data_IF_962532200780
#
_entry.id   IF_962532200780
#
_cell.length_a   1.000
_cell.length_b   1.000
_cell.length_c   1.000
_cell.angle_alpha   90.00
_cell.angle_beta   90.00
_cell.angle_gamma   90.00
#
_symmetry.space_group_name_H-M   'P 1'
#
loop_
_entity.id
_entity.type
_entity.pdbx_description
1 polymer ?
#
# COMPACT_ATOMS: atom_id res chain seq x y z
N UNK A 1 11.36 22.71 14.28
CA UNK A 1 12.14 22.47 12.79
C UNK A 1 11.13 21.28 12.15
N UNK A 2 11.36 20.07 13.27
CA UNK A 2 10.32 19.18 12.40
C UNK A 2 8.60 19.54 12.07
N UNK A 3 8.25 20.88 12.90
CA UNK A 3 7.17 20.77 11.99
C UNK A 3 6.70 21.51 10.72
N UNK A 4 8.34 22.01 10.33
CA UNK A 4 7.99 22.81 9.24
C UNK A 4 8.56 22.00 7.82
N UNK A 5 9.00 20.37 8.09
CA UNK A 5 9.11 19.52 6.62
C UNK A 5 7.58 19.00 7.36
N UNK A 6 7.14 18.52 8.27
CA UNK A 6 5.53 18.00 8.07
C UNK A 6 4.55 19.16 7.13
N UNK A 7 4.42 20.05 7.64
CA UNK A 7 3.97 20.78 6.87
C UNK A 7 4.31 21.40 5.37
N UNK A 8 5.78 21.45 5.11
CA UNK A 8 5.56 21.13 4.08
C UNK A 8 5.27 20.04 3.04
N UNK A 9 5.29 18.78 3.47
CA UNK A 9 4.94 17.51 2.94
C UNK A 9 3.21 17.20 2.67
N UNK A 10 2.87 17.99 4.24
CA UNK A 10 0.99 18.16 4.03
C UNK A 10 0.35 19.17 2.76
N UNK A 11 1.82 19.87 2.93
CA UNK A 11 0.91 21.09 1.82
C UNK A 11 1.35 21.17 0.44
N UNK A 12 2.95 20.12 0.07
CA UNK A 12 2.68 19.31 -1.57
C UNK A 12 1.95 18.43 -1.80
N UNK A 13 1.12 17.32 -0.87
CA UNK A 13 0.35 16.13 -0.90
C UNK A 13 -1.02 17.15 -0.87
N UNK A 14 -1.39 18.34 -0.27
CA UNK A 14 -2.78 18.62 -0.47
C UNK A 14 -3.01 19.52 -1.47
N UNK A 15 -1.83 20.44 -2.15
CA UNK A 15 -1.89 21.02 -3.21
C UNK A 15 -2.16 20.29 -5.01
N UNK A 16 -1.76 18.88 -4.70
CA UNK A 16 -2.46 18.07 -5.95
C UNK A 16 -3.58 17.28 -5.32
N UNK A 17 -4.35 17.27 -4.83
CA UNK A 17 -5.67 17.06 -4.27
C UNK A 17 -6.60 18.29 -4.14
N UNK A 18 -6.32 19.60 -3.94
CA UNK A 18 -7.30 20.53 -4.15
C UNK A 18 -8.08 20.98 -5.57
N UNK A 19 -7.94 20.25 -6.52
CA UNK A 19 -9.43 20.33 -7.21
C UNK A 19 -10.26 19.43 -6.84
N UNK A 20 -11.33 20.29 -6.05
CA UNK A 20 -12.84 20.38 -5.97
C UNK A 20 -13.31 19.16 -4.85
N UNK A 21 -12.62 19.24 -4.06
CA UNK A 21 -13.34 18.38 -2.82
C UNK A 21 -13.13 19.05 -1.03
N UNK A 22 -14.37 19.34 -0.73
CA UNK A 22 -14.22 20.02 0.98
C UNK A 22 -13.69 18.51 2.00
N UNK A 23 -13.14 18.16 2.52
CA UNK A 23 -12.81 17.31 3.44
C UNK A 23 -13.31 17.83 4.95
N UNK A 24 -13.73 16.70 5.34
CA UNK A 24 -14.37 17.12 7.04
C UNK A 24 -13.33 16.51 7.59
N UNK A 25 -12.66 16.23 8.36
CA UNK A 25 -11.54 15.69 9.57
C UNK A 25 -12.87 14.55 10.00
N UNK A 26 -12.84 13.27 10.14
CA UNK A 26 -13.61 12.50 10.36
C UNK A 26 -12.54 11.77 11.75
N UNK A 27 -13.57 11.50 13.14
CA UNK A 27 -13.69 10.99 14.08
C UNK A 27 -13.27 9.53 14.22
N UNK A 28 -12.24 8.84 14.93
CA UNK A 28 -12.19 7.78 15.12
C UNK A 28 -12.95 6.50 15.09
N UNK A 29 -14.36 7.16 15.51
CA UNK A 29 -15.62 6.27 15.60
C UNK A 29 -16.12 6.33 14.12
N UNK A 30 -15.89 6.80 13.20
CA UNK A 30 -16.28 7.24 11.97
C UNK A 30 -15.55 6.04 10.83
N UNK A 31 -14.12 5.71 11.35
CA UNK A 31 -13.33 4.80 10.89
C UNK A 31 -13.69 2.98 10.52
N UNK A 32 -14.61 3.06 12.33
CA UNK A 32 -15.30 1.38 11.92
C UNK A 32 -16.03 1.28 10.88
N UNK A 33 -16.97 2.79 10.78
CA UNK A 33 -17.77 2.28 9.17
C UNK A 33 -17.24 2.27 7.86
N UNK A 34 -16.08 2.67 7.94
CA UNK A 34 -15.29 2.45 6.30
C UNK A 34 -15.14 0.74 5.79
N UNK A 35 -14.77 0.11 7.37
CA UNK A 35 -14.76 -1.55 7.47
C UNK A 35 -16.06 -1.88 6.76
N UNK A 36 -18.02 -1.87 7.50
CA UNK A 36 -19.06 -2.15 6.93
C UNK A 36 -19.38 -1.71 6.06
N UNK A 37 -18.58 -0.84 4.73
CA UNK A 37 -19.15 -0.25 3.57
C UNK A 37 -18.79 -1.23 2.74
N UNK A 38 -17.78 -2.18 2.55
CA UNK A 38 -16.94 -3.10 1.45
C UNK A 38 -17.85 -4.43 1.77
N UNK A 39 -17.74 -4.88 2.95
CA UNK A 39 -18.56 -6.42 3.49
C UNK A 39 -19.72 -6.44 3.32
N UNK A 40 -20.80 -5.23 3.17
CA UNK A 40 -22.48 -5.29 2.47
C UNK A 40 -22.18 -5.70 1.40
N UNK A 41 -21.12 -4.76 0.51
CA UNK A 41 -21.45 -4.68 -0.94
C UNK A 41 -21.35 -6.42 -1.26
N UNK A 42 -20.23 -6.98 -0.95
CA UNK A 42 -19.39 -8.14 -1.55
C UNK A 42 -20.43 -9.57 -1.44
N UNK A 43 -21.54 -9.12 -0.07
CA UNK A 43 -22.70 -10.44 -0.55
C UNK A 43 -23.74 -10.17 -1.51
N UNK A 44 -24.21 -9.13 -1.95
CA UNK A 44 -25.31 -9.22 -2.47
C UNK A 44 -24.39 -8.84 -3.99
N UNK A 45 -24.04 -8.94 -4.72
CA UNK A 45 -23.17 -9.29 -5.98
C UNK A 45 -22.63 -9.93 -6.15
N UNK A 46 -22.99 -11.66 -6.40
CA UNK A 46 -22.80 -12.33 -6.85
C UNK A 46 -23.03 -12.36 -8.73
N UNK A 47 -22.96 -11.03 -8.79
CA UNK A 47 -22.93 -11.40 -10.52
C UNK A 47 -21.38 -11.66 -10.74
N UNK A 48 -21.04 -12.52 -11.34
CA UNK A 48 -20.26 -13.09 -11.87
C UNK A 48 -19.12 -12.39 -13.13
N UNK A 49 -18.07 -12.19 -12.89
CA UNK A 49 -17.43 -10.63 -13.72
C UNK A 49 -17.80 -10.93 -15.37
N UNK A 50 -18.13 -10.16 -15.57
CA UNK A 50 -17.85 -10.74 -16.82
C UNK A 50 -16.11 -10.53 -17.34
N UNK A 51 -15.43 -10.23 -16.74
CA UNK A 51 -14.24 -10.24 -16.77
C UNK A 51 -13.65 -11.91 -16.47
N UNK A 52 -12.84 -12.16 -17.58
CA UNK A 52 -12.37 -13.84 -17.40
C UNK A 52 -11.65 -14.14 -16.51
N UNK A 53 -11.12 -13.52 -15.25
CA UNK A 53 -10.61 -13.90 -14.14
C UNK A 53 -10.68 -13.30 -12.96
N UNK A 54 -10.58 -13.98 -11.64
CA UNK A 54 -10.46 -13.38 -10.74
C UNK A 54 -9.49 -12.64 -10.49
N UNK A 55 -9.22 -11.92 -10.00
CA UNK A 55 -8.05 -10.35 -9.49
C UNK A 55 -7.97 -11.18 -8.13
N UNK A 56 -6.34 -10.59 -7.68
CA UNK A 56 -6.17 -10.81 -6.05
C UNK A 56 -6.95 -9.70 -5.30
N UNK A 57 -6.93 -10.32 -3.67
CA UNK A 57 -7.08 -9.01 -2.94
C UNK A 57 -6.24 -8.42 -2.67
N UNK A 58 -6.55 -7.14 -1.51
CA UNK A 58 -5.27 -6.26 -1.19
C UNK A 58 -6.31 -6.10 0.19
N UNK A 59 -4.78 -6.18 0.88
CA UNK A 59 -5.19 -5.30 2.54
C UNK A 59 -4.17 -4.04 2.57
N UNK A 60 -5.31 -2.99 2.80
CA UNK A 60 -4.13 -1.45 2.88
C UNK A 60 -4.36 -1.36 3.76
N UNK A 61 -3.14 -0.72 5.05
CA UNK A 61 -2.63 -0.07 6.49
C UNK A 61 -2.26 1.14 6.00
N UNK A 62 -2.76 2.27 6.76
CA UNK A 62 -2.34 3.46 6.03
C UNK A 62 -2.45 4.28 7.19
N UNK A 63 -1.30 5.10 7.47
CA UNK A 63 -1.06 6.42 8.41
C UNK A 63 -1.46 6.93 7.88
N UNK A 64 -2.27 7.52 6.99
CA UNK A 64 -3.48 8.72 7.04
C UNK A 64 -4.32 8.34 6.48
N UNK A 65 -6.26 8.55 7.05
CA UNK A 65 -7.14 8.05 6.68
C UNK A 65 -7.71 9.22 5.23
N UNK A 66 -7.19 10.28 5.39
CA UNK A 66 -7.05 10.77 3.66
C UNK A 66 -6.62 9.99 2.57
N UNK A 67 -5.40 9.77 2.94
CA UNK A 67 -4.71 9.20 2.02
C UNK A 67 -5.36 7.45 1.35
N UNK A 68 -5.80 7.12 2.76
CA UNK A 68 -6.80 5.69 2.63
C UNK A 68 -7.64 5.59 1.74
N UNK A 69 -8.50 6.62 2.23
CA UNK A 69 -9.61 6.78 1.21
C UNK A 69 -9.60 6.92 0.19
N UNK A 70 -8.81 7.64 -0.86
CA UNK A 70 -8.13 7.94 -1.76
C UNK A 70 -8.01 6.80 -2.64
N UNK A 71 -7.03 6.02 -1.60
CA UNK A 71 -6.88 4.45 -2.59
C UNK A 71 -7.86 3.59 -2.44
N UNK A 72 -8.62 3.67 -1.67
CA UNK A 72 -9.57 2.22 -1.33
C UNK A 72 -10.79 2.78 -2.47
N UNK A 73 -11.12 4.09 -3.17
CA UNK A 73 -11.70 4.75 -4.03
C UNK A 73 -11.50 4.25 -5.39
N UNK A 74 -9.83 4.16 -5.40
CA UNK A 74 -9.28 3.99 -6.84
C UNK A 74 -9.14 2.45 -6.86
N UNK A 75 -8.84 1.47 -5.85
CA UNK A 75 -9.46 0.17 -5.82
C UNK A 75 -10.74 -0.31 -6.65
N UNK A 76 -11.95 0.12 -5.95
CA UNK A 76 -12.77 0.22 -6.42
C UNK A 76 -12.98 0.54 -8.14
N UNK A 77 -12.19 1.96 -8.04
CA UNK A 77 -12.62 2.17 -9.90
C UNK A 77 -11.98 1.08 -10.46
N UNK A 78 -11.05 0.08 -10.32
CA UNK A 78 -10.11 -0.76 -10.89
C UNK A 78 -10.98 -2.19 -10.82
N UNK A 79 -12.08 -2.50 -9.83
CA UNK A 79 -12.84 -3.93 -9.64
C UNK A 79 -11.74 -4.10 -8.43
N UNK A 80 -10.81 -3.86 -8.05
CA UNK A 80 -10.26 -4.72 -6.98
C UNK A 80 -10.64 -4.88 -5.81
N UNK A 81 -10.85 -6.26 -5.07
CA UNK A 81 -11.09 -6.12 -3.80
C UNK A 81 -9.50 -5.66 -2.67
N UNK A 82 -10.88 -4.44 -2.19
CA UNK A 82 -10.19 -4.08 -1.13
C UNK A 82 -10.50 -3.64 -0.04
N UNK A 83 -9.38 -4.32 1.13
CA UNK A 83 -9.79 -3.97 3.09
C UNK A 83 -8.51 -2.90 3.40
N UNK A 84 -9.71 -1.64 3.20
CA UNK A 84 -8.15 -0.37 4.04
C UNK A 84 -8.63 0.08 5.58
N UNK A 85 -7.72 -0.12 5.97
CA UNK A 85 -7.22 0.24 7.63
C UNK A 85 -6.63 1.16 7.96
N UNK A 86 -6.73 2.52 8.61
CA UNK A 86 -6.02 2.77 8.97
C UNK A 86 -5.71 3.07 10.79
N UNK A 87 -4.26 3.15 10.82
CA UNK A 87 -3.46 3.11 12.29
C UNK A 87 -2.38 4.07 11.86
N UNK A 88 -2.10 4.10 13.04
CA UNK A 88 -0.64 4.65 13.59
C UNK A 88 0.58 3.81 12.65
N UNK A 89 1.47 4.60 12.42
CA UNK A 89 2.64 3.46 12.12
C UNK A 89 3.13 2.57 13.18
N UNK A 90 3.30 2.82 14.37
CA UNK A 90 3.61 2.23 15.46
C UNK A 90 3.15 1.28 15.70
N UNK A 91 1.31 1.41 15.47
CA UNK A 91 0.14 0.43 15.49
C UNK A 91 0.54 -1.05 14.49
N UNK A 92 0.97 -0.59 13.23
CA UNK A 92 1.43 -1.97 12.24
C UNK A 92 1.22 -2.97 12.56
N UNK A 93 2.13 -3.01 13.23
CA UNK A 93 2.73 -4.86 13.58
C UNK A 93 2.25 -5.25 14.71
N UNK A 94 1.57 -4.56 15.64
CA UNK A 94 0.60 -5.03 16.26
C UNK A 94 -0.78 -5.25 15.37
N UNK A 95 -1.46 -4.81 14.42
CA UNK A 95 -2.42 -5.16 13.97
C UNK A 95 -2.76 -6.14 13.09
N UNK A 96 -1.35 -6.09 11.95
CA UNK A 96 -1.12 -6.94 10.64
C UNK A 96 -1.64 -8.54 11.03
N UNK A 97 -0.95 -9.24 11.82
CA UNK A 97 -1.20 -10.78 12.02
C UNK A 97 -3.18 -11.33 12.16
N UNK A 98 -3.77 -10.26 12.94
CA UNK A 98 -5.40 -10.75 12.80
C UNK A 98 -5.66 -10.07 11.73
N UNK A 99 -5.06 -8.95 10.89
CA UNK A 99 -5.90 -8.77 9.72
C UNK A 99 -5.48 -9.78 8.33
N UNK A 100 -4.24 -10.11 8.31
CA UNK A 100 -3.78 -11.49 7.39
C UNK A 100 -4.96 -12.37 7.62
N UNK A 101 -5.08 -12.99 8.91
CA UNK A 101 -5.74 -14.02 9.48
C UNK A 101 -7.49 -13.67 9.02
N UNK A 102 -7.85 -12.64 9.29
CA UNK A 102 -9.19 -12.08 8.55
C UNK A 102 -9.76 -12.29 7.73
N UNK A 103 -8.65 -11.53 6.66
CA UNK A 103 -8.93 -11.10 5.37
C UNK A 103 -8.47 -12.25 4.32
N UNK A 104 -7.60 -12.96 4.42
CA UNK A 104 -6.35 -13.90 3.32
C UNK A 104 -5.99 -12.89 2.55
N UNK A 105 -5.89 -12.19 2.51
CA UNK A 105 -5.27 -11.09 0.59
C UNK A 105 -4.18 -11.81 0.58
N UNK A 106 -4.05 -11.42 -1.21
CA UNK A 106 -3.33 -11.92 -2.13
C UNK A 106 -1.73 -10.79 -1.28
N UNK A 107 -2.13 -9.40 -1.72
CA UNK A 107 -1.35 -8.55 -1.42
C UNK A 107 -1.71 -7.53 -0.32
N UNK A 108 -0.39 -7.46 0.52
CA UNK A 108 -0.50 -6.14 1.39
C UNK A 108 -0.11 -5.10 1.40
N UNK A 109 -0.47 -4.25 1.50
CA UNK A 109 0.12 -2.39 1.37
C UNK A 109 0.42 -1.77 2.26
N UNK A 110 1.34 -1.23 2.85
CA UNK A 110 2.07 -0.45 4.04
C UNK A 110 1.97 0.25 4.00
N UNK A 111 1.72 1.95 3.93
CA UNK A 111 1.71 3.29 3.52
C UNK A 111 1.79 3.75 4.78
N UNK A 112 2.07 5.37 4.76
CA UNK A 112 1.77 6.16 5.75
C UNK A 112 2.61 7.57 5.35
N UNK A 113 3.61 7.71 7.13
CA UNK A 113 4.09 9.16 6.69
C UNK A 113 5.72 8.54 7.08
N UNK A 114 6.68 8.67 6.33
CA UNK A 114 8.07 8.83 7.06
C UNK A 114 8.74 9.84 6.28
N UNK A 115 10.21 9.89 7.22
CA UNK A 115 10.89 11.05 6.51
C UNK A 115 12.44 11.28 6.62
N UNK A 116 13.19 11.84 5.99
CA UNK A 116 15.15 11.23 6.84
C UNK A 116 14.76 12.68 7.41
N UNK A 117 15.37 12.21 8.84
CA UNK A 117 15.62 13.39 9.47
C UNK A 117 16.55 14.79 9.25
N UNK A 118 16.50 15.88 9.35
CA UNK A 118 17.38 16.66 8.65
C UNK A 118 18.72 16.67 9.90
N UNK A 119 19.70 16.41 8.53
CA UNK A 119 21.45 15.83 9.18
C UNK A 119 21.33 14.46 9.45
N UNK A 120 20.33 13.92 9.09
CA UNK A 120 20.30 12.09 8.74
C UNK A 120 21.25 11.46 8.19
N UNK A 121 21.58 10.56 8.45
CA UNK A 121 22.41 9.68 7.03
C UNK A 121 21.52 8.57 6.38
N UNK A 122 21.18 8.54 5.35
CA UNK A 122 20.57 7.53 4.76
C UNK A 122 21.10 6.20 4.56
N UNK A 123 22.52 5.70 5.34
CA UNK A 123 22.46 4.04 6.11
C UNK A 123 22.13 3.91 7.55
N UNK A 124 21.39 4.84 8.40
CA UNK A 124 21.34 5.04 9.41
C UNK A 124 19.31 4.83 9.66
N UNK A 125 18.47 3.45 9.46
CA UNK A 125 17.88 3.53 10.54
C UNK A 125 16.97 3.90 11.46
N UNK A 126 18.14 4.34 12.41
CA UNK A 126 17.42 5.39 13.44
C UNK A 126 17.43 6.77 13.28
N UNK A 127 17.76 7.35 11.56
CA UNK A 127 17.79 8.47 11.54
C UNK A 127 16.25 8.92 10.47
N UNK A 128 15.56 7.91 10.83
CA UNK A 128 14.35 7.71 9.89
C UNK A 128 13.19 8.11 10.83
N UNK A 129 11.76 8.38 10.31
CA UNK A 129 10.76 8.80 11.46
C UNK A 129 10.24 6.90 11.63
N UNK A 130 9.45 6.50 10.52
CA UNK A 130 9.05 5.25 10.76
C UNK A 130 9.18 4.22 9.91
N UNK A 131 10.58 4.42 9.08
CA UNK A 131 10.80 3.09 8.67
C UNK A 131 11.18 1.95 9.21
N UNK A 132 11.45 2.06 10.93
CA UNK A 132 11.50 0.78 11.38
C UNK A 132 10.34 0.09 12.03
N UNK A 133 9.09 0.64 11.93
CA UNK A 133 8.00 0.73 12.53
C UNK A 133 7.09 -0.15 11.01
N UNK A 134 7.72 0.15 9.55
CA UNK A 134 7.26 -0.44 8.73
C UNK A 134 8.15 -1.81 8.55
N UNK A 135 9.48 -1.89 9.04
CA UNK A 135 10.14 -2.62 8.41
C UNK A 135 9.61 -3.98 10.21
N UNK A 136 9.05 -3.51 11.51
CA UNK A 136 8.58 -3.97 12.32
C UNK A 136 7.35 -5.09 11.54
N UNK A 137 6.41 -4.70 11.02
CA UNK A 137 5.09 -4.63 10.11
C UNK A 137 5.25 -5.59 9.14
N UNK A 138 6.52 -5.55 8.36
CA UNK A 138 6.63 -6.61 6.99
C UNK A 138 7.27 -7.95 8.04
N UNK A 139 8.26 -8.15 9.05
CA UNK A 139 8.72 -8.88 9.80
C UNK A 139 7.37 -9.70 10.20
N UNK A 140 6.50 -9.44 10.95
CA UNK A 140 5.25 -9.69 11.27
C UNK A 140 4.15 -10.27 9.94
N UNK A 141 4.32 -9.57 8.88
CA UNK A 141 3.41 -10.39 7.59
C UNK A 141 4.43 -11.49 7.29
N UNK A 142 5.99 -11.31 7.29
CA UNK A 142 6.84 -12.77 7.18
C UNK A 142 6.36 -13.50 7.85
N UNK A 143 6.51 -13.19 9.15
CA UNK A 143 6.34 -14.39 10.22
C UNK A 143 5.06 -15.13 9.94
N UNK A 144 3.93 -14.54 9.29
CA UNK A 144 2.76 -15.02 8.68
C UNK A 144 2.89 -15.77 7.77
N UNK A 145 2.98 -15.44 6.76
CA UNK A 145 3.78 -16.37 4.97
C UNK A 145 5.06 -15.44 4.64
N UNK A 146 5.78 -16.71 4.68
CA UNK A 146 7.29 -16.14 4.50
C UNK A 146 7.22 -16.15 2.77
N UNK A 147 6.54 -16.97 2.28
CA UNK A 147 6.30 -16.99 0.67
C UNK A 147 6.14 -16.01 0.05
N UNK A 148 6.69 -15.12 -0.66
CA UNK A 148 6.41 -14.00 -1.43
C UNK A 148 5.49 -13.68 -2.65
N UNK A 149 5.57 -15.17 -3.12
CA UNK A 149 4.70 -15.34 -3.75
C UNK A 149 3.02 -15.54 -3.82
N UNK A 150 2.65 -16.27 -2.31
CA UNK A 150 1.46 -16.27 -1.36
C UNK A 150 1.07 -15.28 -0.85
N UNK A 151 2.25 -14.33 -0.47
CA UNK A 151 1.99 -13.02 0.06
C UNK A 151 2.63 -11.60 -0.35
N UNK A 152 2.00 -11.24 -1.58
CA UNK A 152 3.26 -9.81 -2.05
C UNK A 152 2.97 -8.40 -0.82
N UNK A 153 4.29 -8.08 -0.38
CA UNK A 153 3.81 -7.13 0.52
C UNK A 153 4.48 -5.75 -0.38
N UNK A 154 3.94 -4.76 -0.41
CA UNK A 154 4.03 -3.53 -0.61
C UNK A 154 4.42 -2.35 0.66
N UNK A 155 5.38 -1.84 0.87
CA UNK A 155 6.22 -0.96 1.72
C UNK A 155 6.36 0.33 1.67
N UNK A 156 6.25 1.36 2.96
CA UNK A 156 7.02 2.23 2.90
C UNK A 156 6.08 3.75 2.37
N UNK A 157 6.39 5.10 2.72
CA UNK A 157 6.25 6.13 2.22
C UNK A 157 7.24 7.13 1.60
N UNK A 158 7.06 8.38 1.91
CA UNK A 158 7.82 9.32 1.27
C UNK A 158 9.33 9.15 1.89
N UNK A 159 10.42 9.03 1.49
CA UNK A 159 11.40 9.36 1.79
C UNK A 159 12.06 7.93 3.08
N UNK A 160 11.20 6.75 2.90
CA UNK A 160 11.49 5.61 3.42
C UNK A 160 12.90 5.23 2.81
N UNK A 161 13.24 4.52 4.42
CA UNK A 161 14.36 3.34 3.94
C UNK A 161 14.41 2.27 3.61
N UNK A 162 14.03 2.62 1.58
CA UNK A 162 13.61 1.37 0.87
C UNK A 162 14.80 0.43 0.95
N UNK A 163 16.47 0.47 0.95
CA UNK A 163 17.04 -1.39 1.09
C UNK A 163 16.63 -2.07 2.16
N UNK A 164 16.63 -0.84 3.25
CA UNK A 164 15.74 -2.13 4.76
C UNK A 164 14.67 -2.38 4.80
N UNK A 165 13.58 -1.65 4.02
CA UNK A 165 12.54 -2.79 3.45
C UNK A 165 12.42 -3.36 2.99
N UNK A 166 13.00 -3.75 1.82
CA UNK A 166 13.49 -4.45 0.49
C UNK A 166 13.83 -5.79 1.55
N UNK A 167 14.89 -5.63 2.35
CA UNK A 167 15.86 -6.91 2.91
C UNK A 167 15.11 -7.14 3.96
N UNK A 168 14.01 -6.43 4.53
CA UNK A 168 12.98 -6.69 5.72
C UNK A 168 11.96 -8.10 4.95
N UNK A 169 11.77 -8.37 3.53
CA UNK A 169 11.03 -9.57 2.81
C UNK A 169 9.95 -8.51 2.42
N UNK A 170 10.04 -7.33 2.22
CA UNK A 170 9.05 -6.51 1.04
C UNK A 170 9.20 -7.08 -0.29
N UNK A 171 8.18 -7.04 -1.31
CA UNK A 171 8.65 -7.15 -2.84
C UNK A 171 8.57 -6.08 -3.46
N UNK A 172 7.71 -5.23 -2.76
CA UNK A 172 7.99 -3.65 -3.31
C UNK A 172 8.35 -2.60 -2.20
N UNK A 173 9.14 -1.37 -2.48
CA UNK A 173 9.41 -0.55 -1.19
C UNK A 173 9.40 1.24 -1.70
N UNK A 174 8.76 2.19 -0.91
CA UNK A 174 8.76 3.49 -2.17
C UNK A 174 10.16 3.65 -1.71
N UNK A 175 10.73 4.95 -2.04
CA UNK A 175 11.39 5.58 -2.09
C UNK A 175 12.75 5.01 -2.68
N UNK A 176 13.90 4.39 -3.11
CA UNK A 176 14.60 3.95 -3.50
C UNK A 176 15.62 5.50 -3.66
N UNK A 177 15.13 6.18 -4.23
CA UNK A 177 15.98 7.79 -4.13
C UNK A 177 15.71 8.63 -3.03
N UNK A 178 14.89 8.27 -1.86
CA UNK A 178 14.87 8.88 -1.00
C UNK A 178 14.26 10.51 -1.53
N UNK A 179 13.24 10.23 -2.32
CA UNK A 179 12.55 11.30 -3.19
C UNK A 179 10.69 11.10 -2.54
N UNK A 180 10.04 12.09 -2.49
CA UNK A 180 8.69 12.07 -2.37
C UNK A 180 7.75 11.02 -3.18
N UNK A 181 6.79 10.11 -3.40
CA UNK A 181 5.84 9.24 -3.80
C UNK A 181 4.56 9.93 -3.91
N UNK A 182 3.72 9.50 -4.75
CA UNK A 182 2.60 9.83 -4.69
C UNK A 182 1.72 8.95 -4.20
N UNK A 183 0.70 9.30 -3.54
CA UNK A 183 -0.43 8.73 -2.26
C UNK A 183 -1.02 7.11 -3.04
N UNK A 184 -1.00 7.65 -4.35
CA UNK A 184 -1.77 6.67 -5.41
C UNK A 184 -0.76 5.63 -6.38
N UNK A 185 0.70 5.52 -5.87
CA UNK A 185 1.56 4.70 -6.71
C UNK A 185 1.45 3.54 -6.13
N UNK A 186 1.70 3.26 -4.75
CA UNK A 186 1.27 1.82 -4.42
C UNK A 186 0.01 1.40 -5.04
N UNK A 187 -1.00 1.61 -5.22
CA UNK A 187 -2.68 1.16 -5.64
C UNK A 187 -1.89 1.11 -7.24
N UNK A 188 -1.02 1.56 -8.03
CA UNK A 188 -0.90 1.54 -9.40
C UNK A 188 -0.22 -0.17 -9.54
N UNK A 189 0.81 -0.06 -8.77
CA UNK A 189 1.54 -1.13 -8.54
C UNK A 189 0.55 -2.35 -8.02
N UNK A 190 0.37 -2.19 -7.26
CA UNK A 190 -0.63 -3.59 -6.34
C UNK A 190 -1.88 -3.70 -7.58
N UNK A 191 -2.48 -2.91 -7.61
CA UNK A 191 -3.15 -3.12 -9.18
C UNK A 191 -3.30 -3.93 -10.02
N UNK A 192 -2.15 -3.82 -10.78
CA UNK A 192 -1.45 -4.83 -12.20
C UNK A 192 -0.95 -5.89 -11.33
N UNK A 193 -0.65 -5.87 -10.17
CA UNK A 193 -0.01 -7.24 -9.84
C UNK A 193 -1.32 -8.31 -9.58
N UNK A 194 -1.92 -7.85 -8.84
CA UNK A 194 -3.78 -8.18 -8.57
C UNK A 194 -4.42 -8.72 -10.14
N UNK A 195 -3.95 -8.12 -11.07
CA UNK A 195 -4.65 -7.94 -12.25
C UNK A 195 -3.84 -9.39 -13.25
N UNK A 196 -2.16 -9.25 -12.75
CA UNK A 196 -1.63 -10.35 -14.01
C UNK A 196 -1.42 -11.80 -13.38
N UNK A 197 -1.97 -12.52 -14.69
CA UNK A 197 -2.00 -14.15 -14.06
C UNK A 197 -1.06 -14.65 -13.42
N UNK A 198 -1.43 -15.45 -12.54
CA UNK A 198 -0.32 -16.58 -11.74
C UNK A 198 0.85 -17.24 -12.32
N UNK A 199 0.51 -17.08 -13.45
CA UNK A 199 1.45 -18.30 -14.40
C UNK A 199 2.52 -17.14 -14.91
N UNK A 200 2.60 -15.87 -14.78
CA UNK A 200 3.02 -14.74 -15.24
C UNK A 200 3.65 -13.58 -14.34
N UNK A 201 5.14 -13.33 -14.92
CA UNK A 201 5.39 -11.96 -13.87
C UNK A 201 5.21 -10.84 -14.46
N UNK A 202 5.07 -10.05 -13.12
CA UNK A 202 4.35 -8.53 -13.51
C UNK A 202 5.98 -8.24 -14.46
N UNK A 203 5.69 -7.73 -15.29
CA UNK A 203 6.74 -6.48 -16.25
C UNK A 203 6.53 -5.62 -15.03
N UNK A 204 7.68 -5.30 -14.20
CA UNK A 204 8.17 -4.10 -13.15
C UNK A 204 8.48 -3.05 -14.17
N UNK A 205 9.23 -3.16 -15.09
CA UNK A 205 9.75 -1.51 -15.75
C UNK A 205 8.13 -1.01 -16.30
N UNK A 206 7.37 -1.50 -17.24
CA UNK A 206 6.29 -0.88 -17.68
C UNK A 206 5.39 -0.59 -16.37
N UNK A 207 5.37 -1.27 -15.44
CA UNK A 207 4.33 -0.69 -13.87
C UNK A 207 4.94 0.72 -13.34
N UNK A 208 6.59 0.50 -13.00
CA UNK A 208 7.30 1.60 -12.59
C UNK A 208 6.89 2.69 -13.12
N UNK A 209 7.35 2.84 -14.65
CA UNK A 209 6.77 4.08 -15.59
C UNK A 209 5.43 4.36 -15.84
N UNK A 210 4.06 3.86 -14.99
CA UNK A 210 3.11 4.38 -14.97
C UNK A 210 3.26 5.19 -13.57
N UNK A 211 4.23 5.08 -12.34
CA UNK A 211 4.10 5.59 -11.37
C UNK A 211 4.73 7.23 -11.58
N UNK A 212 3.83 7.87 -10.67
CA UNK A 212 4.63 9.89 -10.52
C UNK A 212 5.89 9.85 -10.57
N UNK A 213 6.93 9.09 -9.93
CA UNK A 213 8.55 9.37 -9.89
C UNK A 213 9.43 8.16 -10.77
N UNK A 214 8.52 7.17 -11.22
CA UNK A 214 9.38 6.20 -12.21
C UNK A 214 10.14 5.19 -10.89
N UNK A 215 10.97 4.75 -11.52
CA UNK A 215 12.09 4.61 -10.59
C UNK A 215 12.45 5.19 -9.64
N UNK A 216 12.40 6.38 -9.34
CA UNK A 216 12.91 6.83 -8.64
C UNK A 216 12.28 7.00 -7.15
N UNK A 217 10.64 6.86 -7.65
CA UNK A 217 9.84 6.54 -6.42
C UNK A 217 9.59 5.49 -5.87
N UNK A 218 9.43 4.23 -6.97
CA UNK A 218 8.89 3.21 -6.19
C UNK A 218 10.14 1.49 -7.00
N UNK A 219 10.54 0.79 -6.25
CA UNK A 219 11.37 -0.65 -6.75
C UNK A 219 11.03 -1.62 -6.36
N UNK A 220 11.55 -2.50 -6.23
CA UNK A 220 10.68 -3.93 -6.28
C UNK A 220 11.57 -4.91 -6.37
N UNK A 221 11.31 -6.27 -6.45
CA UNK A 221 11.91 -7.45 -6.92
C UNK A 221 10.88 -8.66 -7.94
N UNK A 222 11.63 -8.97 -8.89
CA UNK A 222 10.44 -9.85 -9.76
C UNK A 222 9.50 -10.60 -8.45
N UNK A 223 8.31 -10.57 -9.62
CA UNK A 223 7.14 -10.59 -8.23
C UNK A 223 6.24 -11.57 -9.92
N UNK A 224 5.19 -12.16 -9.30
CA UNK A 224 4.08 -13.17 -10.24
C UNK A 224 3.08 -12.19 -9.68
N UNK A 225 2.28 -12.79 -10.81
CA UNK A 225 0.67 -12.13 -10.49
C UNK A 225 -0.25 -12.95 -9.54
N UNK A 226 -1.37 -12.63 -9.48
CA UNK A 226 -2.18 -13.43 -8.44
C UNK A 226 -3.15 -13.31 -8.97
N UNK A 227 -3.58 -13.00 -9.98
CA UNK A 227 -4.77 -13.18 -10.53
C UNK A 227 -5.21 -14.42 -11.30
N UNK A 228 -6.59 -15.05 -11.47
CA UNK A 228 -6.56 -16.45 -11.84
C UNK A 228 -7.65 -16.61 -12.78
N UNK A 229 -7.35 -17.19 -14.00
CA UNK A 229 -8.72 -17.40 -14.90
C UNK A 229 -9.25 -18.43 -14.37
N UNK A 230 -10.81 -17.58 -14.80
CA UNK A 230 -12.38 -18.96 -14.82
C UNK A 230 -12.25 -19.81 -16.04
N UNK A 231 -13.14 -20.83 -15.45
CA UNK A 231 -13.29 -22.03 -16.25
C UNK A 231 -14.60 -22.30 -16.15
N UNK A 232 -14.94 -22.89 -17.03
CA UNK A 232 -15.15 -22.90 -18.50
C UNK A 232 -15.04 -21.37 -19.40
N UNK A 233 -14.34 -21.13 -20.12
CA UNK A 233 -14.33 -19.83 -20.48
C UNK A 233 -15.43 -19.68 -21.58
#
# INVERSE_FOLDING_TARGET
DLHLCDRRQRQMCIRDSLRGIEYRLIADSEIDDLELVQDKRVIEDVHLPQEKCLKGSVLHLDGDPSYLKMCMKKYQEYGIRAYGYYFKEEEFASKITNLLKKHNPHLLVITGHDALKKNGHKRNSQDYLHSLDFVEAIKKAREYQPDKDALVIFAGACQSYYELLVASGANFASSPSRKNIHALDPVIITTQIASTNIKEYVDLEKVIEKTSFKQLGVGGIDTRGVARNLYPR
#
